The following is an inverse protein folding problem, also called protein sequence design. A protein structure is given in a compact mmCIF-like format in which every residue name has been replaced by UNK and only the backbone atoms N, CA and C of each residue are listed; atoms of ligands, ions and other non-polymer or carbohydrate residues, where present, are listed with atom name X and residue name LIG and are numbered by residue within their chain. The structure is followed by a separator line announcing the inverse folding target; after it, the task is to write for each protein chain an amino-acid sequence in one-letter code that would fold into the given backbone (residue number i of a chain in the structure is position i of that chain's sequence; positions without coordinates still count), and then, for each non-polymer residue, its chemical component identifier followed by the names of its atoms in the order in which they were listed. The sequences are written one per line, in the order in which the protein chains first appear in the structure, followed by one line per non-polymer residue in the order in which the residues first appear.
data_IF_062498553010
#
_entry.id   IF_062498553010
#
_cell.length_a   1.000
_cell.length_b   1.000
_cell.length_c   1.000
_cell.angle_alpha   90.00
_cell.angle_beta   90.00
_cell.angle_gamma   90.00
#
_symmetry.space_group_name_H-M   'P 1'
#
loop_
_entity.id
_entity.type
_entity.pdbx_description
1 polymer ?
#
# COMPACT_ATOMS: atom_id res chain seq x y z
N UNK A 1 -26.32 23.28 -2.91
CA UNK A 1 -24.65 23.49 -2.85
C UNK A 1 -23.47 22.56 -3.93
N UNK A 2 -23.34 22.47 -4.57
CA UNK A 2 -22.17 22.06 -5.00
C UNK A 2 -21.11 21.11 -4.37
N UNK A 3 -21.36 20.19 -4.42
CA UNK A 3 -20.12 19.40 -3.21
C UNK A 3 -18.80 19.57 -4.02
N UNK A 4 -17.89 20.10 -3.28
CA UNK A 4 -16.56 20.26 -3.19
C UNK A 4 -15.72 19.27 -4.26
N UNK A 5 -15.62 18.92 -5.17
CA UNK A 5 -14.91 17.88 -5.56
C UNK A 5 -13.27 17.60 -5.82
N UNK A 6 -13.03 17.01 -4.71
CA UNK A 6 -11.83 16.72 -4.79
C UNK A 6 -10.97 16.20 -5.83
N UNK A 7 -10.52 16.37 -7.21
CA UNK A 7 -10.22 15.45 -7.97
C UNK A 7 -8.81 15.42 -8.08
N UNK A 8 -8.20 14.73 -8.74
CA UNK A 8 -6.74 14.26 -9.03
C UNK A 8 -6.55 13.57 -10.27
N UNK A 9 -5.75 13.91 -10.79
CA UNK A 9 -5.61 12.63 -11.63
C UNK A 9 -5.43 11.33 -12.02
N UNK A 10 -5.47 10.50 -10.56
CA UNK A 10 -5.87 9.40 -10.19
C UNK A 10 -7.48 8.92 -10.44
N UNK A 11 -8.07 10.05 -10.04
CA UNK A 11 -9.68 9.96 -10.34
C UNK A 11 -10.02 9.83 -11.85
N UNK A 12 -9.30 10.51 -12.92
CA UNK A 12 -9.55 10.35 -14.35
C UNK A 12 -9.08 8.59 -14.81
N UNK A 13 -7.89 8.53 -13.95
CA UNK A 13 -7.20 7.26 -14.42
C UNK A 13 -7.97 6.04 -13.49
N UNK A 14 -8.90 6.09 -12.72
CA UNK A 14 -9.33 4.96 -11.96
C UNK A 14 -10.77 4.83 -12.52
N UNK A 15 -11.32 5.81 -12.44
CA UNK A 15 -12.83 6.61 -12.90
C UNK A 15 -13.13 6.03 -11.68
N UNK A 16 -12.68 6.66 -10.40
CA UNK A 16 -13.61 7.51 -9.32
C UNK A 16 -13.60 8.26 -9.63
N UNK A 17 -14.72 9.39 -7.92
CA UNK A 17 -15.20 10.28 -7.54
C UNK A 17 -14.38 11.19 -7.09
N UNK A 18 -13.44 10.32 -5.67
CA UNK A 18 -12.65 10.52 -4.88
C UNK A 18 -11.36 10.18 -5.04
N UNK A 19 -10.09 10.94 -5.00
CA UNK A 19 -8.86 9.93 -4.62
C UNK A 19 -8.39 9.36 -3.52
N UNK A 20 -9.21 8.55 -2.95
CA UNK A 20 -9.96 7.91 -1.77
C UNK A 20 -9.87 6.08 -2.02
N UNK A 21 -8.46 5.80 -1.51
CA UNK A 21 -8.61 4.49 -2.00
C UNK A 21 -8.71 3.46 -0.74
N UNK A 22 -9.45 2.36 -0.20
CA UNK A 22 -9.30 1.21 0.17
C UNK A 22 -8.13 0.72 0.82
N UNK A 23 -7.31 0.55 1.63
CA UNK A 23 -6.31 -0.64 1.35
C UNK A 23 -6.35 -1.73 1.60
N UNK A 24 -5.94 -3.11 0.39
CA UNK A 24 -6.30 -4.42 0.64
C UNK A 24 -5.50 -5.24 1.95
N UNK A 25 -6.53 -4.98 3.05
CA UNK A 25 -5.90 -5.51 4.27
C UNK A 25 -6.45 -7.26 4.52
N UNK A 26 -5.44 -7.96 4.11
CA UNK A 26 -5.79 -9.41 4.44
C UNK A 26 -7.67 -9.76 4.04
N UNK A 27 -7.76 -10.57 5.15
CA UNK A 27 -9.10 -11.11 5.84
C UNK A 27 -9.92 -9.72 6.21
N UNK A 28 -9.50 -8.68 6.67
CA UNK A 28 -10.19 -7.27 7.17
C UNK A 28 -11.22 -6.39 6.23
N UNK A 29 -10.33 -6.52 4.59
CA UNK A 29 -10.65 -5.75 3.56
C UNK A 29 -11.79 -6.52 2.72
N UNK A 30 -13.29 -7.03 3.78
CA UNK A 30 -14.42 -8.13 2.68
C UNK A 30 -14.97 -7.35 1.76
N UNK A 31 -15.41 -8.18 0.83
CA UNK A 31 -16.04 -7.65 -0.16
C UNK A 31 -17.09 -6.54 -0.28
N UNK A 32 -17.93 -6.87 0.60
CA UNK A 32 -19.34 -5.79 1.64
C UNK A 32 -18.14 -3.90 1.81
N UNK A 33 -16.95 -4.08 2.37
CA UNK A 33 -16.77 -3.42 3.04
C UNK A 33 -15.89 -2.14 1.54
N UNK A 34 -15.49 -3.75 0.44
CA UNK A 34 -14.91 -2.67 -1.09
C UNK A 34 -15.80 -2.15 -1.62
N UNK A 35 -16.79 -2.78 -1.77
CA UNK A 35 -18.33 -2.36 -2.63
C UNK A 35 -18.51 -1.14 -1.42
N UNK A 36 -18.89 -0.77 -0.38
CA UNK A 36 -19.55 0.57 0.22
C UNK A 36 -17.92 1.35 -0.20
N UNK A 37 -17.27 1.16 -0.40
CA UNK A 37 -15.85 2.24 -0.74
C UNK A 37 -16.26 2.91 -2.30
N UNK A 38 -16.75 1.91 -3.14
CA UNK A 38 -16.67 2.25 -4.24
C UNK A 38 -18.11 2.72 -4.86
N UNK A 39 -19.06 2.53 -3.81
CA UNK A 39 -20.14 2.69 -3.97
C UNK A 39 -20.76 4.08 -3.63
N UNK A 40 -19.64 4.84 -2.48
CA UNK A 40 -19.21 6.23 -1.98
C UNK A 40 -18.48 7.34 -3.00
N UNK A 41 -18.21 6.36 -3.65
CA UNK A 41 -16.80 6.78 -5.19
C UNK A 41 -15.74 7.30 -5.01
N UNK A 42 -15.23 6.37 -3.95
CA UNK A 42 -13.62 5.97 -3.79
C UNK A 42 -12.89 4.57 -5.11
N UNK A 43 -12.07 3.85 -4.28
CA UNK A 43 -11.76 2.46 -4.74
C UNK A 43 -11.52 1.80 -3.88
N UNK A 44 -12.33 0.94 -3.94
CA UNK A 44 -12.36 -0.63 -2.92
C UNK A 44 -11.54 -1.31 -3.47
N UNK A 45 -10.32 -1.74 -2.24
CA UNK A 45 -9.58 -2.68 -2.56
C UNK A 45 -9.76 -4.05 -1.73
N UNK A 46 -9.90 -5.03 -2.59
CA UNK A 46 -9.79 -6.30 -1.75
C UNK A 46 -8.40 -6.92 -1.18
N UNK A 47 -7.94 -7.44 0.01
CA UNK A 47 -6.81 -8.29 -0.08
C UNK A 47 -6.95 -9.72 -0.16
N UNK A 48 -6.45 -10.40 -1.00
CA UNK A 48 -6.43 -11.48 -1.31
C UNK A 48 -5.14 -12.93 -0.69
N UNK A 49 -4.84 -12.30 0.57
CA UNK A 49 -3.70 -13.36 1.04
C UNK A 49 -4.41 -14.29 1.84
N UNK A 50 -3.61 -15.66 1.02
CA UNK A 50 -3.86 -17.13 1.26
C UNK A 50 -4.95 -17.50 0.77
N UNK A 51 -5.56 -16.58 -0.42
CA UNK A 51 -6.79 -17.08 -1.28
C UNK A 51 -6.21 -17.99 -2.08
N UNK A 52 -7.52 -18.99 -2.27
CA UNK A 52 -7.28 -19.79 -3.72
C UNK A 52 -7.75 -19.11 -5.09
N UNK A 53 -7.46 -19.42 -6.09
CA UNK A 53 -8.51 -18.65 -6.96
C UNK A 53 -9.73 -18.76 -6.94
N UNK A 54 -10.79 -20.03 -6.63
CA UNK A 54 -11.80 -19.89 -6.07
C UNK A 54 -12.33 -19.04 -5.33
N UNK A 55 -11.90 -19.09 -3.98
CA UNK A 55 -12.12 -18.16 -3.06
C UNK A 55 -11.93 -16.95 -3.39
N UNK A 56 -10.89 -16.16 -3.89
CA UNK A 56 -10.72 -14.91 -4.57
C UNK A 56 -11.95 -14.27 -5.40
N UNK A 57 -12.21 -15.69 -6.74
CA UNK A 57 -13.39 -15.14 -7.89
C UNK A 57 -15.20 -14.93 -6.84
N UNK A 58 -15.00 -15.72 -5.92
CA UNK A 58 -16.59 -16.08 -4.91
C UNK A 58 -16.46 -14.09 -4.36
N UNK A 59 -15.20 -13.59 -3.58
CA UNK A 59 -15.19 -12.67 -2.81
C UNK A 59 -15.45 -11.41 -4.34
N UNK A 60 -14.80 -11.68 -5.06
CA UNK A 60 -14.87 -10.34 -6.39
C UNK A 60 -16.27 -10.67 -6.81
N UNK A 61 -17.11 -11.82 -6.76
CA UNK A 61 -18.79 -11.66 -7.00
C UNK A 61 -19.44 -11.23 -6.06
N UNK A 62 -18.79 -11.32 -4.66
CA UNK A 62 -20.15 -10.83 -3.82
C UNK A 62 -19.53 -9.35 -3.50
N UNK A 63 -18.22 -8.75 -4.04
CA UNK A 63 -17.75 -7.47 -4.47
C UNK A 63 -19.17 -6.75 -5.38
N UNK A 64 -19.50 -7.83 -6.47
CA UNK A 64 -20.15 -7.23 -8.07
C UNK A 64 -21.51 -6.86 -7.14
N UNK A 65 -22.27 -8.30 -6.43
CA UNK A 65 -23.20 -7.78 -5.94
C UNK A 65 -23.70 -7.00 -5.47
N UNK A 66 -22.68 -6.27 -4.69
CA UNK A 66 -23.15 -5.09 -3.53
C UNK A 66 -22.67 -3.39 -4.43
N UNK A 67 -21.98 -4.09 -5.36
CA UNK A 67 -21.92 -2.57 -6.38
C UNK A 67 -23.29 -1.86 -6.48
N UNK A 68 -23.60 -0.43 -6.43
CA UNK A 68 -24.96 0.25 -7.10
C UNK A 68 -24.76 -0.06 -8.01
N UNK A 69 -23.76 0.12 -8.90
CA UNK A 69 -23.66 0.08 -10.35
C UNK A 69 -22.29 -0.66 -11.28
N UNK A 70 -22.86 -2.11 -11.65
CA UNK A 70 -22.16 -2.87 -12.04
C UNK A 70 -20.07 -2.52 -12.83
N UNK A 71 -20.39 -1.21 -12.78
CA UNK A 71 -19.51 -0.38 -14.14
C UNK A 71 -18.24 0.50 -12.93
N UNK A 72 -19.10 0.02 -11.39
CA UNK A 72 -17.92 1.05 -10.30
C UNK A 72 -16.29 0.04 -9.80
N UNK A 73 -15.53 0.71 -10.15
CA UNK A 73 -14.01 0.19 -10.21
C UNK A 73 -13.92 -0.33 -8.56
N UNK A 74 -13.27 -1.77 -8.58
CA UNK A 74 -12.81 -2.72 -7.46
C UNK A 74 -11.01 -2.65 -7.76
N UNK A 75 -10.33 -2.73 -6.50
CA UNK A 75 -8.91 -3.13 -6.45
C UNK A 75 -8.63 -4.80 -6.10
N UNK A 76 -7.57 -5.19 -6.20
CA UNK A 76 -7.20 -6.79 -5.58
C UNK A 76 -5.92 -6.37 -5.29
N UNK A 77 -5.36 -6.78 -3.76
CA UNK A 77 -4.07 -6.67 -3.18
C UNK A 77 -3.83 -8.40 -2.88
N UNK A 78 -2.78 -8.68 -3.47
CA UNK A 78 -2.08 -9.81 -3.47
C UNK A 78 -0.53 -9.57 -3.25
N UNK A 79 -0.22 -10.83 -1.67
CA UNK A 79 1.29 -10.78 -1.82
C UNK A 79 2.37 -11.44 -2.38
N UNK A 80 2.73 -10.63 -2.94
CA UNK A 80 3.74 -11.36 -3.75
C UNK A 80 5.42 -11.29 -3.06
N UNK A 81 5.47 -12.06 -2.23
CA UNK A 81 7.07 -12.22 -1.53
C UNK A 81 7.92 -12.34 -2.94
N UNK A 82 9.27 -12.34 -2.82
CA UNK A 82 10.28 -12.98 -3.80
C UNK A 82 10.21 -14.72 -3.59
N UNK A 83 10.24 -15.22 -4.04
CA UNK A 83 10.03 -16.63 -3.57
C UNK A 83 11.33 -17.37 -4.72
N UNK A 84 12.31 -18.13 -4.43
CA UNK A 84 13.93 -18.81 -5.18
C UNK A 84 14.46 -17.63 -5.30
N UNK A 85 15.67 -17.96 -5.86
CA UNK A 85 16.86 -17.57 -6.06
C UNK A 85 17.55 -17.04 -4.64
N UNK A 86 17.78 -15.80 -4.97
CA UNK A 86 18.40 -14.69 -3.71
C UNK A 86 17.34 -14.73 -2.41
N UNK A 87 16.13 -15.21 -2.42
CA UNK A 87 14.94 -15.07 -1.68
C UNK A 87 15.45 -15.33 -0.56
N UNK A 88 14.97 -14.98 1.46
CA UNK A 88 15.50 -15.07 2.12
C UNK A 88 14.65 -16.72 2.46
N UNK A 89 15.07 -17.62 3.64
CA UNK A 89 14.72 -18.30 4.12
C UNK A 89 13.20 -18.37 4.47
N UNK A 90 13.34 -17.28 5.13
CA UNK A 90 11.86 -16.88 5.77
C UNK A 90 10.72 -16.57 4.80
N UNK A 91 11.01 -15.98 3.38
CA UNK A 91 9.95 -15.82 2.47
C UNK A 91 9.15 -17.06 1.70
N UNK A 92 8.30 -16.69 2.47
CA UNK A 92 6.98 -18.48 2.22
C UNK A 92 5.71 -17.76 0.93
N UNK A 93 5.59 -18.68 0.00
CA UNK A 93 4.84 -18.36 -0.86
C UNK A 93 3.59 -18.64 -0.20
N UNK A 94 2.67 -17.29 -0.16
CA UNK A 94 1.52 -17.06 0.68
C UNK A 94 0.23 -17.99 -0.53
N UNK A 95 0.67 -18.03 -1.70
CA UNK A 95 0.18 -18.31 -3.09
C UNK A 95 0.11 -20.00 -2.96
N UNK A 96 0.71 -20.23 -2.57
CA UNK A 96 0.66 -22.38 -2.52
C UNK A 96 0.80 -22.70 -3.82
N UNK A 97 1.60 -21.70 -5.12
CA UNK A 97 2.03 -22.43 -6.65
C UNK A 97 1.30 -21.91 -7.27
N UNK A 98 -0.45 -21.20 -6.91
CA UNK A 98 -1.38 -20.58 -7.25
C UNK A 98 -1.15 -18.93 -8.00
N UNK A 99 0.06 -18.55 -7.96
CA UNK A 99 -0.19 -17.05 -8.77
C UNK A 99 -0.73 -16.96 -9.90
N UNK A 100 0.13 -17.20 -10.79
CA UNK A 100 -0.62 -17.12 -11.88
C UNK A 100 -1.84 -17.25 -12.31
N UNK A 101 -2.67 -18.47 -11.49
CA UNK A 101 -3.96 -18.61 -11.81
C UNK A 101 -4.67 -17.04 -11.08
N UNK A 102 -4.04 -17.09 -9.83
CA UNK A 102 -4.94 -15.71 -9.06
C UNK A 102 -4.57 -14.16 -9.99
N UNK A 103 -3.58 -14.25 -10.79
CA UNK A 103 -3.76 -13.17 -11.78
C UNK A 103 -4.49 -13.50 -13.02
N UNK A 104 -4.30 -14.38 -12.84
CA UNK A 104 -5.71 -14.27 -13.95
C UNK A 104 -7.32 -14.32 -14.01
N UNK A 105 -7.29 -14.72 -12.61
CA UNK A 105 -8.42 -14.38 -11.91
C UNK A 105 -8.67 -13.04 -11.96
N UNK A 106 -7.94 -12.00 -11.22
CA UNK A 106 -7.84 -10.76 -11.31
C UNK A 106 -8.19 -9.96 -12.68
N UNK A 107 -7.47 -10.31 -13.92
CA UNK A 107 -7.35 -9.69 -15.03
C UNK A 107 -8.72 -10.17 -15.77
N UNK A 108 -9.74 -11.15 -15.51
CA UNK A 108 -10.88 -11.98 -16.02
C UNK A 108 -11.60 -11.36 -15.07
N UNK A 109 -11.78 -10.98 -14.26
CA UNK A 109 -13.18 -10.58 -13.40
C UNK A 109 -12.93 -8.73 -13.69
N UNK A 110 -11.25 -8.21 -14.44
CA UNK A 110 -11.29 -6.69 -15.12
C UNK A 110 -11.54 -6.31 -13.49
N UNK A 111 -10.23 -6.25 -12.69
CA UNK A 111 -10.00 -5.60 -11.27
C UNK A 111 -9.11 -4.36 -12.11
N UNK A 112 -9.99 -3.02 -11.76
CA UNK A 112 -9.14 -1.67 -12.11
C UNK A 112 -8.02 -1.15 -11.68
N UNK A 113 -7.49 -2.35 -10.07
CA UNK A 113 -6.16 -2.16 -10.22
C UNK A 113 -5.54 -3.27 -9.28
N UNK A 114 -4.20 -3.49 -9.67
CA UNK A 114 -3.47 -4.65 -8.69
C UNK A 114 -2.52 -4.05 -7.83
N UNK A 115 -3.09 -4.19 -6.51
CA UNK A 115 -1.73 -4.02 -5.67
C UNK A 115 -0.40 -5.34 -5.09
N UNK A 116 0.24 -4.88 -5.47
CA UNK A 116 1.81 -6.10 -4.83
C UNK A 116 2.24 -5.93 -3.84
N UNK A 117 1.73 -6.30 -2.65
CA UNK A 117 2.14 -6.61 -1.15
C UNK A 117 3.22 -6.93 -0.90
N UNK A 118 3.92 -6.96 0.20
CA UNK A 118 5.17 -8.00 0.89
C UNK A 118 6.52 -8.20 -0.02
N UNK A 119 6.48 -7.77 -1.29
CA UNK A 119 7.50 -7.74 -2.45
C UNK A 119 6.99 -6.29 -3.25
N UNK A 120 8.32 -5.74 -3.35
CA UNK A 120 8.64 -4.98 -4.59
C UNK A 120 9.77 -5.28 -5.40
N UNK A 121 9.47 -5.34 -6.52
CA UNK A 121 10.48 -5.65 -7.92
C UNK A 121 11.84 -4.97 -7.80
N UNK A 122 11.96 -3.60 -6.56
CA UNK A 122 12.91 -3.06 -6.43
C UNK A 122 13.49 -2.71 -5.19
N UNK A 123 14.64 -2.65 -4.82
CA UNK A 123 14.60 -2.34 -3.70
C UNK A 123 14.68 -1.14 -2.99
N UNK A 124 13.51 -0.83 -2.23
CA UNK A 124 13.17 0.52 -1.97
C UNK A 124 13.12 0.91 -0.62
N UNK A 125 14.29 1.84 -0.27
CA UNK A 125 14.86 2.08 1.24
C UNK A 125 13.75 2.08 1.86
N UNK A 126 13.14 1.39 3.13
CA UNK A 126 12.05 1.59 4.19
C UNK A 126 12.34 1.82 5.53
N UNK A 127 11.15 2.94 6.13
CA UNK A 127 11.89 3.75 7.02
C UNK A 127 11.96 2.98 7.87
N UNK A 128 12.92 3.55 9.10
CA UNK A 128 13.33 2.20 10.39
C UNK A 128 13.51 3.16 11.22
N UNK A 129 13.51 2.56 12.72
CA UNK A 129 14.05 3.42 13.85
C UNK A 129 15.30 3.32 13.79
N UNK A 130 16.02 4.83 13.73
CA UNK A 130 17.11 5.11 14.14
C UNK A 130 18.82 4.68 14.89
N UNK A 131 18.72 3.33 15.12
CA UNK A 131 20.06 2.98 16.36
C UNK A 131 21.60 3.26 15.52
N UNK A 132 22.58 2.84 16.31
CA UNK A 132 23.80 3.04 16.08
C UNK A 132 24.13 1.68 14.72
N UNK A 133 23.78 0.74 14.46
CA UNK A 133 23.63 0.21 13.13
C UNK A 133 23.31 0.67 12.28
N UNK A 134 21.94 1.36 11.77
CA UNK A 134 21.53 2.12 10.85
C UNK A 134 22.46 3.46 10.01
N UNK A 135 22.88 3.84 11.59
CA UNK A 135 23.52 4.87 11.55
C UNK A 135 25.21 5.10 10.86
N UNK A 136 25.55 3.77 11.52
CA UNK A 136 26.89 3.66 10.55
C UNK A 136 26.36 3.30 8.63
N UNK A 137 25.31 2.61 8.65
CA UNK A 137 25.16 2.26 7.13
C UNK A 137 24.87 3.60 6.22
N UNK A 138 24.13 4.85 6.84
CA UNK A 138 23.04 5.83 6.19
C UNK A 138 24.22 7.23 6.60
N UNK A 139 25.41 7.43 7.50
CA UNK A 139 25.95 8.20 7.62
C UNK A 139 27.43 8.21 7.32
N UNK A 140 27.81 6.75 7.83
CA UNK A 140 28.95 6.06 7.17
C UNK A 140 29.66 5.63 6.01
N UNK A 141 28.62 5.22 4.94
CA UNK A 141 28.84 4.13 4.26
C UNK A 141 27.66 4.44 3.17
N UNK A 142 26.97 5.63 2.61
CA UNK A 142 26.10 6.28 2.05
C UNK A 142 26.38 5.60 0.46
N UNK A 143 27.89 5.76 -0.06
CA UNK A 143 27.64 5.05 -1.40
C UNK A 143 27.46 3.70 -1.72
N UNK A 144 28.21 2.93 -0.61
CA UNK A 144 27.89 1.46 -0.34
C UNK A 144 26.14 0.93 -0.66
N UNK A 145 25.52 1.67 0.44
CA UNK A 145 24.38 1.68 0.21
C UNK A 145 23.53 1.76 -1.12
N UNK A 146 23.85 3.18 -1.20
CA UNK A 146 23.33 2.87 -2.88
C UNK A 146 23.51 1.82 -4.03
N UNK A 147 25.03 1.40 -4.17
CA UNK A 147 25.38 0.14 -4.76
C UNK A 147 24.75 -1.21 -4.99
N UNK A 148 24.55 -1.36 -3.57
CA UNK A 148 23.93 -2.19 -2.99
C UNK A 148 22.10 -2.24 -3.74
N UNK A 149 21.77 -1.14 -3.39
CA UNK A 149 19.97 -0.95 -3.87
C UNK A 149 19.90 -1.11 -5.63
N UNK A 150 21.09 -0.62 -5.81
CA UNK A 150 21.34 -0.34 -7.27
C UNK A 150 21.36 -2.21 -7.83
N UNK A 151 22.13 -2.87 -7.31
CA UNK A 151 21.89 -3.93 -7.88
C UNK A 151 21.35 -5.10 -7.11
N UNK A 152 20.31 -4.57 -6.42
CA UNK A 152 18.79 -5.36 -5.53
C UNK A 152 19.12 -5.93 -4.38
N UNK A 153 20.03 -5.57 -3.74
CA UNK A 153 20.48 -5.66 -2.55
C UNK A 153 20.23 -4.93 -1.20
N UNK A 154 19.75 -5.45 -0.14
CA UNK A 154 19.46 -4.63 0.50
C UNK A 154 20.96 -4.61 1.80
N UNK A 155 21.40 -3.17 2.56
CA UNK A 155 22.30 -3.54 3.69
C UNK A 155 22.01 -4.40 4.59
N UNK A 156 20.85 -4.43 5.17
CA UNK A 156 20.92 -5.54 6.23
C UNK A 156 20.60 -7.05 5.54
N UNK A 157 20.55 -7.66 4.15
CA UNK A 157 20.59 -8.75 3.92
C UNK A 157 22.25 -8.99 3.28
N UNK A 158 22.96 -7.88 3.11
CA UNK A 158 24.60 -8.28 3.18
C UNK A 158 25.11 -8.62 4.36
N UNK A 159 25.30 -7.88 5.08
CA UNK A 159 25.64 -8.19 6.63
C UNK A 159 25.70 -9.38 7.13
N UNK A 160 24.09 -9.72 7.35
CA UNK A 160 23.21 -11.43 7.57
C UNK A 160 23.81 -12.39 6.93
N UNK A 161 23.93 -11.85 5.71
CA UNK A 161 24.93 -13.09 4.60
C UNK A 161 25.95 -13.26 4.71
N UNK A 162 27.03 -12.50 5.32
CA UNK A 162 28.34 -12.04 6.08
C UNK A 162 28.07 -12.67 7.32
N UNK A 163 27.58 -12.97 8.29
CA UNK A 163 27.29 -13.09 9.36
C UNK A 163 27.97 -12.22 10.22
N UNK A 164 27.62 -10.84 9.91
CA UNK A 164 27.82 -9.92 10.86
C UNK A 164 26.93 -10.21 12.02
N UNK A 165 26.85 -9.17 13.39
CA UNK A 165 26.03 -8.63 14.24
C UNK A 165 25.44 -7.08 13.47
N UNK A 166 24.31 -8.21 13.21
CA UNK A 166 23.18 -6.81 13.07
C UNK A 166 22.31 -6.13 14.36
N UNK A 167 22.11 -5.26 14.39
CA UNK A 167 20.96 -4.74 15.24
C UNK A 167 19.35 -4.73 13.85
N UNK A 168 18.62 -5.93 14.06
CA UNK A 168 17.25 -5.83 13.22
C UNK A 168 16.57 -5.26 13.51
N UNK A 169 16.32 -3.97 11.98
CA UNK A 169 16.38 -2.59 11.94
C UNK A 169 14.35 -2.71 12.28
N UNK A 170 14.16 -1.78 13.44
CA UNK A 170 12.36 -1.80 13.32
C UNK A 170 11.56 -1.04 12.25
N UNK A 171 10.98 -1.53 11.70
CA UNK A 171 10.15 -0.46 10.68
C UNK A 171 9.50 0.09 11.25
N UNK A 172 9.55 1.68 11.15
CA UNK A 172 9.01 2.63 11.25
C UNK A 172 8.45 3.45 10.39
N UNK A 173 6.83 3.58 10.36
CA UNK A 173 6.41 5.22 9.56
C UNK A 173 6.87 6.02 10.23
N UNK A 174 7.09 7.46 9.53
CA UNK A 174 6.61 8.82 10.77
C UNK A 174 5.51 8.94 11.42
N UNK A 175 4.54 7.84 11.01
CA UNK A 175 2.98 8.32 12.08
C UNK A 175 3.34 7.29 13.58
N UNK A 176 4.36 6.31 13.20
CA UNK A 176 4.61 6.01 14.75
C UNK A 176 5.00 6.69 15.56
N UNK A 177 5.91 7.59 15.54
CA UNK A 177 6.42 8.82 16.40
C UNK A 177 5.65 9.82 16.93
N UNK A 178 4.80 9.89 16.00
CA UNK A 178 3.77 10.70 16.46
C UNK A 178 2.52 10.73 17.64
N UNK A 179 2.71 9.45 18.24
CA UNK A 179 1.71 9.15 18.57
C UNK A 179 1.83 9.69 20.23
N UNK A 180 1.64 10.66 20.77
CA UNK A 180 2.27 11.07 22.10
C UNK A 180 1.06 10.68 23.45
N UNK A 181 -0.32 10.21 22.56
CA UNK A 181 -0.92 9.83 23.47
C UNK A 181 -1.90 8.50 23.02
N UNK A 182 -2.56 7.25 24.08
CA UNK A 182 -3.37 6.78 23.79
C UNK A 182 -4.48 6.90 23.69
N UNK A 183 -5.09 7.44 22.61
CA UNK A 183 -6.54 8.22 22.38
C UNK A 183 -7.85 6.99 22.37
N UNK A 184 -9.15 6.67 22.91
CA UNK A 184 -9.74 6.03 22.04
C UNK A 184 -10.12 5.62 20.63
N UNK A 185 -10.74 4.66 20.14
CA UNK A 185 -10.83 4.24 18.70
C UNK A 185 -11.46 5.32 18.00
N UNK A 186 -12.70 5.89 19.30
CA UNK A 186 -13.73 7.15 18.52
C UNK A 186 -13.00 8.10 18.15
N UNK A 187 -12.28 8.59 19.10
CA UNK A 187 -11.78 10.46 18.70
C UNK A 187 -10.70 10.14 17.28
N UNK A 188 -9.97 9.28 17.51
CA UNK A 188 -8.90 8.77 16.37
C UNK A 188 -9.68 8.63 14.83
N UNK A 189 -10.60 8.07 15.15
CA UNK A 189 -11.68 7.41 14.05
C UNK A 189 -11.85 8.70 13.78
N UNK A 190 -12.29 10.00 14.18
CA UNK A 190 -13.14 11.32 13.80
C UNK A 190 -11.94 12.20 13.56
N UNK A 191 -10.77 12.17 13.98
CA UNK A 191 -9.38 12.71 14.10
C UNK A 191 -9.32 12.59 12.75
N UNK A 192 -8.82 11.55 12.29
CA UNK A 192 -8.56 11.30 10.85
C UNK A 192 -9.13 11.38 10.09
N UNK A 193 -10.35 11.21 10.32
CA UNK A 193 -11.72 11.52 8.92
C UNK A 193 -11.96 13.41 8.71
N UNK A 194 -11.75 14.17 10.25
CA UNK A 194 -11.24 15.56 10.09
C UNK A 194 -10.13 15.95 9.81
N UNK A 195 -9.07 15.88 9.96
CA UNK A 195 -7.47 15.94 9.41
C UNK A 195 -7.20 15.95 7.93
N UNK A 196 -8.23 14.65 7.32
CA UNK A 196 -8.00 14.04 6.06
C UNK A 196 -8.76 15.66 5.08
N UNK A 197 -10.30 15.44 5.71
CA UNK A 197 -11.02 16.89 4.94
C UNK A 197 -9.66 18.44 4.71
N UNK A 198 -9.43 18.05 6.12
CA UNK A 198 -8.92 19.89 6.09
C UNK A 198 -7.61 19.48 5.07
N UNK A 199 -6.92 18.36 5.02
CA UNK A 199 -5.40 18.30 3.96
C UNK A 199 -6.35 18.39 2.69
N UNK A 200 -7.14 17.80 2.52
CA UNK A 200 -7.86 17.58 0.99
C UNK A 200 -8.07 18.84 0.86
N UNK A 201 -8.91 19.76 1.58
CA UNK A 201 -9.63 21.07 1.16
C UNK A 201 -7.83 22.26 0.84
N UNK A 202 -7.09 21.85 1.65
CA UNK A 202 -6.05 23.11 1.71
C UNK A 202 -5.08 22.64 0.52
N UNK A 203 -5.22 21.37 -0.28
CA UNK A 203 -4.38 20.61 -1.47
C UNK A 203 -5.57 21.06 -2.76
N UNK A 204 -6.86 21.50 -2.69
CA UNK A 204 -7.41 22.22 -3.74
C UNK A 204 -6.90 23.76 -4.09
N UNK A 205 -6.36 24.29 -2.76
CA UNK A 205 -6.21 25.95 -3.09
C UNK A 205 -4.65 25.17 -4.30
N UNK A 206 -3.74 24.54 -3.91
CA UNK A 206 -2.67 23.67 -4.80
C UNK A 206 -3.15 23.80 -6.24
N UNK A 207 -3.94 23.52 -6.41
CA UNK A 207 -4.78 23.01 -7.55
C UNK A 207 -5.25 24.19 -8.70
N UNK A 208 -5.65 25.15 -7.85
CA UNK A 208 -6.66 25.92 -7.81
C UNK A 208 -5.62 27.48 -8.69
N UNK A 209 -4.91 27.60 -8.65
CA UNK A 209 -3.99 28.77 -9.22
C UNK A 209 -2.32 28.64 -9.07
N UNK A 210 -1.97 29.44 -10.59
CA UNK A 210 -0.65 29.62 -10.84
C UNK A 210 0.63 29.92 -9.87
N UNK A 211 1.49 29.16 -9.64
CA UNK A 211 2.36 29.58 -8.62
C UNK A 211 2.74 28.45 -7.88
N UNK A 212 3.54 27.15 -8.79
CA UNK A 212 4.46 26.44 -8.03
C UNK A 212 5.26 26.89 -7.02
N UNK A 213 5.03 26.50 -5.44
CA UNK A 213 6.22 26.70 -4.53
C UNK A 213 6.20 24.74 -5.14
N UNK A 214 7.70 24.70 -5.31
CA UNK A 214 8.26 23.18 -5.48
C UNK A 214 8.22 22.51 -3.88
N UNK A 215 7.57 22.03 -3.90
CA UNK A 215 7.98 20.46 -2.55
C UNK A 215 9.46 20.27 -2.39
N UNK A 216 10.00 21.05 -0.95
CA UNK A 216 11.30 20.27 -1.19
C UNK A 216 10.80 19.08 -0.17
N UNK A 217 11.08 18.32 -1.12
CA UNK A 217 11.24 16.59 -0.28
C UNK A 217 12.42 16.35 -1.37
#
# INVERSE_FOLDING_TARGET
MSRPTLRTPICSLLGIEYPILLAGMARTSSGPLAAAVSNAGGLGVIGGLGYTPDQLRSIIHEIKTNLSTPSLPFGVDLALPQVGGSARKTNHDYTHGQLDELISVVIEEKARLFVSAVGSPLPIPLRVRVNDYIRSWEMERPEEVKRLCESGTVPLQKDMDEDKEVDIPFLMGQVAGVIGEVKPAREIMQDMVKECVDVLQAQQGYLGGGGGRASKL
#
